data_IF_160406269177
#
_entry.id   IF_160406269177
#
_cell.length_a   1.000
_cell.length_b   1.000
_cell.length_c   1.000
_cell.angle_alpha   90.00
_cell.angle_beta   90.00
_cell.angle_gamma   90.00
#
_symmetry.space_group_name_H-M   'P 1'
#
loop_
_entity.id
_entity.type
_entity.pdbx_description
1 polymer ?
#
# COMPACT_ATOMS: atom_id res chain seq x y z
N UNK A 1 0.27 21.29 3.74
CA UNK A 1 -1.29 20.49 2.61
C UNK A 1 -1.33 18.98 3.23
N UNK A 2 -2.28 18.42 3.31
CA UNK A 2 -2.72 17.26 4.41
C UNK A 2 -2.46 16.65 2.69
N UNK A 3 -0.92 15.45 2.25
CA UNK A 3 -0.93 14.77 1.18
C UNK A 3 -1.97 13.40 1.79
N UNK A 4 -2.85 13.49 0.99
CA UNK A 4 -3.71 11.63 1.30
C UNK A 4 -2.67 10.86 1.35
N UNK A 5 -3.25 10.16 2.36
CA UNK A 5 -2.18 8.78 2.74
C UNK A 5 -2.46 8.01 1.11
N UNK A 6 -3.36 7.72 0.35
CA UNK A 6 -2.56 7.37 -1.28
C UNK A 6 -1.77 7.98 -1.79
N UNK A 7 -1.15 9.06 -1.50
CA UNK A 7 -0.14 10.02 -2.38
C UNK A 7 1.18 9.38 -1.54
N UNK A 8 1.26 9.19 -0.45
CA UNK A 8 2.37 8.74 0.02
C UNK A 8 2.35 7.18 0.16
N UNK A 9 1.77 6.32 -0.12
CA UNK A 9 1.78 5.35 -0.29
C UNK A 9 2.06 4.96 -1.49
N UNK A 10 1.38 5.59 -2.60
CA UNK A 10 2.00 5.89 -3.90
C UNK A 10 3.11 6.20 -4.50
N UNK A 11 3.87 6.99 -3.14
CA UNK A 11 5.28 7.48 -3.71
C UNK A 11 6.35 6.25 -3.11
N UNK A 12 5.83 5.47 -2.27
CA UNK A 12 6.49 4.34 -1.58
C UNK A 12 6.56 3.02 -2.61
N UNK A 13 5.11 2.94 -3.18
CA UNK A 13 5.02 2.02 -4.43
C UNK A 13 5.84 1.90 -5.31
N UNK A 14 5.58 3.08 -5.87
CA UNK A 14 6.25 3.90 -6.97
C UNK A 14 7.87 3.67 -7.03
N UNK A 15 8.28 3.94 -6.26
CA UNK A 15 9.63 3.71 -5.46
C UNK A 15 10.48 2.14 -5.39
N UNK A 16 9.45 1.43 -5.20
CA UNK A 16 9.65 0.14 -4.66
C UNK A 16 9.54 -0.78 -6.24
N UNK A 17 8.34 -0.38 -7.07
CA UNK A 17 8.08 -0.89 -8.28
C UNK A 17 8.35 -0.07 -9.63
N UNK A 18 9.55 0.17 -9.85
CA UNK A 18 9.72 0.81 -10.79
C UNK A 18 8.71 0.34 -12.05
N UNK A 19 8.84 1.57 -13.04
CA UNK A 19 7.56 1.48 -13.95
C UNK A 19 6.35 0.89 -14.25
N UNK A 20 5.52 0.68 -13.10
CA UNK A 20 4.35 0.99 -12.73
C UNK A 20 3.72 2.03 -12.48
N UNK A 21 2.78 1.99 -12.98
CA UNK A 21 1.80 3.27 -12.75
C UNK A 21 0.43 2.83 -12.00
N UNK A 22 0.48 3.47 -10.25
CA UNK A 22 0.13 3.27 -9.23
C UNK A 22 -1.36 3.47 -9.32
N UNK A 23 -2.63 2.95 -9.30
CA UNK A 23 -3.61 3.33 -9.34
C UNK A 23 -4.03 3.07 -8.20
N UNK A 24 -5.73 4.23 -7.69
CA UNK A 24 -6.07 3.10 -6.50
C UNK A 24 -6.61 1.88 -6.77
N UNK A 25 -7.02 1.63 -7.89
CA UNK A 25 -7.58 0.03 -8.17
C UNK A 25 -6.48 -0.65 -8.59
N UNK A 26 -5.19 -0.70 -8.42
CA UNK A 26 -4.62 -1.20 -8.41
C UNK A 26 -4.28 -2.54 -7.38
N UNK A 27 -4.16 -3.94 -7.74
CA UNK A 27 -4.16 -4.77 -6.56
C UNK A 27 -2.83 -5.04 -6.19
N UNK A 28 -2.54 -5.46 -4.87
CA UNK A 28 -1.36 -5.55 -4.35
C UNK A 28 -0.62 -6.66 -5.26
N UNK A 29 -1.47 -7.89 -5.34
CA UNK A 29 -0.78 -8.86 -6.25
C UNK A 29 -0.43 -8.37 -7.31
N UNK A 30 -1.07 -8.08 -8.21
CA UNK A 30 -0.57 -7.18 -9.22
C UNK A 30 0.70 -6.34 -9.34
N UNK A 31 1.38 -6.36 -7.95
CA UNK A 31 2.73 -5.16 -8.32
C UNK A 31 4.12 -6.41 -7.66
N UNK A 32 3.22 -8.20 -7.26
CA UNK A 32 4.07 -8.78 -6.73
C UNK A 32 4.64 -9.17 -8.11
N UNK A 33 3.66 -9.33 -8.85
CA UNK A 33 4.61 -9.97 -10.58
C UNK A 33 6.09 -9.10 -11.11
N UNK A 34 6.52 -7.69 -10.41
CA UNK A 34 7.75 -7.77 -10.51
C UNK A 34 8.54 -8.26 -9.83
N UNK A 35 8.67 -9.44 -8.72
CA UNK A 35 9.84 -10.13 -8.19
C UNK A 35 9.98 -9.31 -6.34
N UNK A 36 9.05 -8.22 -6.27
CA UNK A 36 9.47 -7.57 -5.06
C UNK A 36 8.24 -8.10 -4.00
N UNK A 37 8.58 -8.30 -2.53
CA UNK A 37 7.56 -8.85 -1.94
C UNK A 37 6.59 -8.15 -1.21
N UNK A 38 5.34 -8.42 -1.66
CA UNK A 38 4.29 -7.16 -1.37
C UNK A 38 4.03 -6.98 -0.13
N UNK A 39 4.50 -8.25 0.97
CA UNK A 39 4.37 -8.28 2.54
C UNK A 39 5.32 -7.38 2.59
N UNK A 40 6.68 -7.34 2.19
CA UNK A 40 7.62 -6.99 2.83
C UNK A 40 6.80 -4.95 2.30
N UNK A 41 6.46 -4.82 1.19
CA UNK A 41 6.32 -3.07 0.74
C UNK A 41 5.04 -2.87 1.87
N UNK A 42 4.01 -3.66 1.99
CA UNK A 42 3.18 -3.79 3.17
C UNK A 42 3.78 -2.77 4.55
N UNK A 43 4.82 -3.81 4.95
CA UNK A 43 6.15 -3.46 6.49
C UNK A 43 6.02 -2.24 6.31
N UNK A 44 6.94 -1.62 4.87
CA UNK A 44 7.47 -0.46 4.80
C UNK A 44 6.46 0.70 5.17
N UNK A 45 5.27 0.13 4.53
CA UNK A 45 4.01 1.14 5.09
C UNK A 45 3.81 1.23 6.29
N UNK A 46 3.57 0.09 6.78
CA UNK A 46 2.98 -0.04 8.40
C UNK A 46 3.91 0.89 9.23
N UNK A 47 5.49 1.00 9.14
CA UNK A 47 6.61 1.53 9.66
C UNK A 47 6.58 2.97 9.31
N UNK A 48 6.65 3.43 8.02
CA UNK A 48 6.03 4.78 7.51
C UNK A 48 5.09 5.47 8.20
N UNK A 49 3.90 4.91 8.38
CA UNK A 49 2.11 5.27 9.20
C UNK A 49 2.48 5.16 10.16
N UNK A 50 3.42 4.52 11.30
CA UNK A 50 3.30 3.72 12.41
C UNK A 50 1.96 3.38 12.89
N UNK A 51 1.05 2.49 11.51
CA UNK A 51 0.41 1.66 12.27
C UNK A 51 0.38 0.05 12.03
N UNK A 52 -0.13 -0.33 12.13
CA UNK A 52 -0.43 -2.11 12.30
C UNK A 52 -1.79 -2.29 11.19
N UNK A 53 -1.27 -3.02 9.74
CA UNK A 53 -3.00 -3.57 8.62
C UNK A 53 -2.62 -4.54 9.08
N UNK A 54 -4.33 -5.11 9.59
CA UNK A 54 -4.72 -6.23 10.12
C UNK A 54 -4.87 -6.56 8.29
N UNK A 55 -4.23 -6.89 7.51
CA UNK A 55 -4.33 -7.62 6.09
C UNK A 55 -3.72 -8.88 6.14
N UNK A 56 -4.99 -10.05 6.17
CA UNK A 56 -4.43 -11.50 6.15
C UNK A 56 -3.32 -11.22 4.63
N UNK A 57 -2.20 -12.67 4.70
CA UNK A 57 -1.58 -12.64 3.10
C UNK A 57 -2.71 -13.15 2.09
N UNK A 58 -3.39 -13.80 2.81
CA UNK A 58 -4.35 -14.44 1.40
C UNK A 58 -5.06 -13.99 0.79
N UNK A 59 -5.32 -12.26 1.25
CA UNK A 59 -5.95 -11.54 0.72
C UNK A 59 -5.25 -10.17 0.09
N UNK A 60 -3.46 -10.37 0.12
CA UNK A 60 -2.86 -9.41 -0.53
C UNK A 60 -3.15 -9.31 -1.71
N UNK A 61 -3.74 -10.32 -2.93
CA UNK A 61 -4.03 -10.27 -3.97
C UNK A 61 -5.03 -9.79 -4.76
N UNK A 62 -6.18 -9.69 -3.78
CA UNK A 62 -7.11 -8.39 -3.88
C UNK A 62 -7.42 -7.42 -3.66
N UNK A 63 -6.60 -6.66 -2.46
CA UNK A 63 -6.53 -5.73 -1.85
C UNK A 63 -6.15 -4.72 -2.96
N UNK A 64 -6.65 -3.81 -2.82
CA UNK A 64 -6.54 -2.53 -3.90
C UNK A 64 -5.59 -1.67 -2.65
N UNK A 65 -4.74 -1.12 -3.65
CA UNK A 65 -3.93 0.66 -3.11
C UNK A 65 -4.69 1.30 -3.05
N UNK A 66 -5.63 1.74 -3.16
CA UNK A 66 -6.85 2.13 -2.12
C UNK A 66 -7.61 1.93 -1.23
N UNK A 67 -7.99 0.73 -1.16
CA UNK A 67 -8.06 0.49 -0.29
C UNK A 67 -7.82 0.31 1.00
N UNK A 68 -6.05 0.24 0.82
CA UNK A 68 -5.04 0.21 2.08
C UNK A 68 -4.79 1.90 2.34
N UNK A 69 -4.99 2.72 1.89
CA UNK A 69 -4.74 4.42 1.91
C UNK A 69 -6.38 4.33 2.77
N UNK A 70 -7.48 4.00 2.63
CA UNK A 70 -8.70 4.23 3.21
C UNK A 70 -8.39 4.04 4.75
N UNK A 71 -7.75 2.19 5.17
CA UNK A 71 -7.54 1.37 6.08
C UNK A 71 -6.45 2.65 7.21
N UNK A 72 -5.18 2.99 6.24
CA UNK A 72 -4.73 3.68 7.36
C UNK A 72 -5.25 5.30 7.77
N UNK A 73 -5.99 6.34 6.68
CA UNK A 73 -6.24 7.38 6.89
C UNK A 73 -7.69 6.86 8.19
N UNK A 74 -8.14 5.80 8.24
CA UNK A 74 -9.19 5.34 9.34
C UNK A 74 -8.48 5.28 10.75
N UNK A 75 -6.92 4.81 10.59
CA UNK A 75 -6.30 4.32 12.09
C UNK A 75 -6.09 5.56 12.27
N UNK A 76 -5.10 6.40 11.72
CA UNK A 76 -4.76 7.56 11.83
C UNK A 76 -5.47 8.73 12.57
N UNK A 77 -6.86 8.59 11.86
CA UNK A 77 -8.00 9.60 12.50
C UNK A 77 -9.18 9.38 13.76
N UNK A 78 -8.16 8.03 14.34
CA UNK A 78 -8.78 7.40 15.47
C UNK A 78 -8.26 7.82 16.36
#
# INVERSE_FOLDING_TARGET
MSRSSFERIKAILEDAFLDCEIMRESTLGSLDDDGLDVFDVVLMIEDEFEVELAIPDERFDSTTVGQLADQIDHVLRK
#
